data_IF_765386209441
#
_entry.id   IF_765386209441
#
_cell.length_a   1.000
_cell.length_b   1.000
_cell.length_c   1.000
_cell.angle_alpha   90.00
_cell.angle_beta   90.00
_cell.angle_gamma   90.00
#
_symmetry.space_group_name_H-M   'P 1'
#
loop_
_entity.id
_entity.type
_entity.pdbx_description
1 polymer ?
#
# COMPACT_ATOMS: atom_id res chain seq x y z
N UNK A 1 21.13 17.92 7.22
CA UNK A 1 20.07 17.86 7.91
C UNK A 1 20.22 17.58 8.84
N UNK A 2 19.30 18.23 10.27
CA UNK A 2 19.23 17.27 11.73
C UNK A 2 18.23 16.21 11.33
N UNK A 3 18.82 15.00 11.92
CA UNK A 3 18.15 13.56 11.73
C UNK A 3 16.61 14.12 12.58
N UNK A 4 16.51 14.98 13.49
CA UNK A 4 15.25 14.93 14.21
C UNK A 4 14.33 16.32 13.24
N UNK A 5 14.88 16.63 12.62
CA UNK A 5 13.82 17.81 11.94
C UNK A 5 13.67 16.44 10.29
N UNK A 6 14.16 15.66 10.29
CA UNK A 6 14.00 14.76 9.13
C UNK A 6 12.75 13.66 9.64
N UNK A 7 12.77 13.30 11.35
CA UNK A 7 11.87 12.30 11.74
C UNK A 7 10.59 12.97 11.81
N UNK A 8 10.60 14.64 12.15
CA UNK A 8 9.37 15.37 12.45
C UNK A 8 9.06 15.53 10.90
N UNK A 9 9.51 15.35 9.69
CA UNK A 9 8.79 15.54 8.69
C UNK A 9 8.34 14.55 7.85
N UNK A 10 8.89 13.15 8.47
CA UNK A 10 8.29 11.55 8.07
C UNK A 10 7.11 11.30 9.27
N UNK A 11 7.00 11.97 10.33
CA UNK A 11 5.81 12.10 10.97
C UNK A 11 4.76 12.63 10.60
N UNK A 12 4.94 14.04 10.08
CA UNK A 12 3.78 15.20 9.15
C UNK A 12 3.40 14.54 8.30
N UNK A 13 4.33 13.85 7.47
CA UNK A 13 3.62 12.85 6.09
C UNK A 13 2.82 11.93 6.91
N UNK A 14 3.48 11.07 7.31
CA UNK A 14 2.42 10.04 8.12
C UNK A 14 1.34 10.08 8.41
N UNK A 15 0.77 11.33 9.38
CA UNK A 15 -0.83 11.91 9.87
C UNK A 15 -1.11 12.55 8.12
N UNK A 16 -0.14 13.11 7.60
CA UNK A 16 -1.15 13.64 6.30
C UNK A 16 -1.16 12.42 5.33
N UNK A 17 -0.83 11.05 5.38
CA UNK A 17 -1.26 9.78 4.73
C UNK A 17 -2.52 9.59 5.64
N UNK A 18 -2.80 9.20 6.67
CA UNK A 18 -3.64 8.72 7.63
C UNK A 18 -5.03 9.47 7.55
N UNK A 19 -4.57 10.87 7.33
CA UNK A 19 -5.97 11.64 7.13
C UNK A 19 -6.53 11.25 5.83
N UNK A 20 -5.51 11.25 4.16
CA UNK A 20 -5.79 11.03 3.15
C UNK A 20 -6.72 9.73 3.10
N UNK A 21 -5.95 8.45 3.84
CA UNK A 21 -6.33 7.10 3.70
C UNK A 21 -8.47 7.33 4.31
N UNK A 22 -8.27 7.80 5.33
CA UNK A 22 -9.86 8.44 5.87
C UNK A 22 -10.72 9.02 5.00
N UNK A 23 -10.28 10.12 4.54
CA UNK A 23 -10.77 11.04 3.47
C UNK A 23 -11.34 9.74 2.01
N UNK A 24 -10.26 9.23 1.75
CA UNK A 24 -10.45 8.05 0.80
C UNK A 24 -11.27 7.38 0.55
N UNK A 25 -11.26 6.77 2.36
CA UNK A 25 -12.39 5.67 2.84
C UNK A 25 -13.75 6.34 2.61
N UNK A 26 -13.55 7.21 3.35
CA UNK A 26 -15.07 8.17 3.71
C UNK A 26 -16.35 8.17 2.15
N UNK A 27 -15.54 8.78 1.59
CA UNK A 27 -15.25 9.03 0.11
C UNK A 27 -15.93 7.85 -0.79
N UNK A 28 -15.61 6.38 -0.57
CA UNK A 28 -15.48 5.14 -1.20
C UNK A 28 -17.09 4.85 -0.25
N UNK A 29 -17.29 5.04 0.96
CA UNK A 29 -18.71 4.88 1.42
C UNK A 29 -19.53 5.68 1.36
N UNK A 30 -19.47 7.19 1.43
CA UNK A 30 -20.30 8.21 1.43
C UNK A 30 -20.55 9.39 0.47
N UNK A 31 -19.69 8.72 -0.48
CA UNK A 31 -19.38 9.26 -1.68
C UNK A 31 -20.76 9.67 -2.75
N UNK A 32 -21.79 8.37 -2.50
CA UNK A 32 -22.97 8.56 -3.49
C UNK A 32 -24.17 9.39 -2.25
N UNK A 33 -23.62 9.82 -1.29
CA UNK A 33 -24.32 10.83 -0.44
C UNK A 33 -23.36 12.42 -0.47
N UNK A 34 -22.98 12.30 -0.77
CA UNK A 34 -22.21 13.52 -0.33
C UNK A 34 -21.06 13.74 -2.64
N UNK A 35 -21.69 14.59 -3.11
CA UNK A 35 -21.31 14.99 -4.17
C UNK A 35 -19.84 15.26 -4.30
N UNK A 36 -19.34 16.08 -2.95
CA UNK A 36 -17.77 16.72 -2.65
C UNK A 36 -16.74 15.63 -3.22
N UNK A 37 -17.10 14.25 -1.77
CA UNK A 37 -15.96 13.50 -2.15
C UNK A 37 -16.35 12.20 -3.09
N UNK A 38 -17.58 12.16 -3.76
CA UNK A 38 -17.56 11.30 -4.70
C UNK A 38 -16.28 12.29 -6.30
N UNK A 39 -16.62 13.62 -6.07
CA UNK A 39 -15.59 14.77 -6.89
C UNK A 39 -14.34 14.09 -6.36
N UNK A 40 -13.58 14.00 -5.14
CA UNK A 40 -12.69 13.85 -5.15
C UNK A 40 -11.60 12.09 -5.00
N UNK A 41 -13.15 11.68 -5.20
CA UNK A 41 -12.66 10.12 -5.35
C UNK A 41 -12.09 9.52 -6.99
N UNK A 42 -12.73 10.06 -7.79
CA UNK A 42 -12.60 10.31 -9.28
C UNK A 42 -11.35 10.62 -9.69
N UNK A 43 -11.33 11.82 -8.95
CA UNK A 43 -9.84 12.79 -9.49
C UNK A 43 -8.53 11.99 -8.97
N UNK A 44 -9.00 11.05 -7.54
CA UNK A 44 -7.79 10.32 -7.25
C UNK A 44 -7.61 9.23 -8.24
N UNK A 45 -9.15 8.02 -8.29
CA UNK A 45 -9.10 7.18 -9.28
C UNK A 45 -8.48 7.21 -10.50
N UNK A 46 -8.83 8.32 -11.44
CA UNK A 46 -7.65 8.84 -12.55
C UNK A 46 -6.09 8.93 -12.43
N UNK A 47 -5.46 9.09 -11.18
CA UNK A 47 -3.88 9.35 -10.93
C UNK A 47 -3.52 8.11 -10.04
N UNK A 48 -4.76 7.40 -9.91
CA UNK A 48 -4.29 6.15 -8.75
C UNK A 48 -3.28 5.42 -8.52
N UNK A 49 -2.59 5.08 -9.63
CA UNK A 49 -0.99 4.35 -10.31
C UNK A 49 0.15 5.44 -10.03
N UNK A 50 -0.40 6.65 -10.54
CA UNK A 50 1.08 7.40 -10.04
C UNK A 50 0.54 8.07 -8.53
N UNK A 51 -0.26 8.52 -8.22
CA UNK A 51 0.10 8.74 -6.73
C UNK A 51 0.66 7.81 -5.82
N UNK A 52 -0.03 6.40 -6.37
CA UNK A 52 0.78 5.29 -5.36
C UNK A 52 2.22 4.72 -5.13
N UNK A 53 2.80 5.31 -7.17
CA UNK A 53 4.16 4.94 -7.32
C UNK A 53 4.87 5.69 -6.40
N UNK A 54 4.00 7.39 -6.47
CA UNK A 54 4.88 8.71 -5.52
C UNK A 54 4.93 7.98 -4.17
N UNK A 55 4.02 7.45 -3.67
CA UNK A 55 3.74 7.39 -2.41
C UNK A 55 4.94 6.32 -2.04
N UNK A 56 4.78 5.37 -2.58
CA UNK A 56 6.06 3.90 -2.55
C UNK A 56 7.66 4.57 -2.58
N UNK A 57 7.92 5.53 -3.74
CA UNK A 57 8.78 6.31 -3.90
C UNK A 57 9.53 6.61 -2.62
N UNK A 58 8.70 7.78 -2.16
CA UNK A 58 9.01 8.88 -0.88
C UNK A 58 8.89 7.78 -0.04
N UNK A 59 8.61 6.57 0.40
CA UNK A 59 8.59 5.91 1.57
C UNK A 59 9.71 5.18 1.18
N UNK A 60 10.25 4.81 0.06
CA UNK A 60 11.51 3.78 -0.14
C UNK A 60 12.56 5.04 0.10
N UNK A 61 13.06 6.26 -0.26
CA UNK A 61 13.80 6.96 -0.25
C UNK A 61 13.81 7.62 1.71
N UNK A 62 12.65 7.39 2.16
CA UNK A 62 12.89 7.51 3.86
C UNK A 62 13.54 6.75 4.31
N UNK A 63 13.26 5.26 3.91
CA UNK A 63 14.33 4.03 4.18
C UNK A 63 15.72 3.90 3.92
N UNK A 64 15.94 4.49 2.53
CA UNK A 64 17.46 4.33 2.37
C UNK A 64 17.73 5.36 3.74
N UNK A 65 17.14 7.02 3.47
CA UNK A 65 17.59 8.00 4.34
C UNK A 65 18.15 7.20 5.84
N UNK A 66 16.93 6.40 6.38
CA UNK A 66 17.33 5.82 7.45
C UNK A 66 18.32 4.77 7.71
N UNK A 67 18.91 4.12 6.56
CA UNK A 67 19.78 3.33 6.45
C UNK A 67 20.89 3.91 6.20
N UNK A 68 21.38 4.75 5.33
CA UNK A 68 22.39 5.69 4.99
C UNK A 68 23.11 6.83 5.68
N UNK A 69 21.88 7.68 5.94
CA UNK A 69 22.69 8.70 6.50
C UNK A 69 21.76 8.59 8.57
N UNK A 70 21.13 7.96 8.89
CA UNK A 70 20.89 8.08 10.18
C UNK A 70 21.15 6.45 10.58
N UNK A 71 22.26 5.76 10.15
CA UNK A 71 22.75 4.34 10.44
C UNK A 71 21.59 3.98 11.21
N UNK A 72 20.76 3.50 10.38
CA UNK A 72 19.65 2.74 11.48
C UNK A 72 19.84 1.66 11.53
N UNK A 73 20.41 0.24 11.74
CA UNK A 73 20.50 -0.65 11.46
C UNK A 73 19.09 -1.46 11.27
N UNK A 74 18.40 -2.29 10.17
CA UNK A 74 16.80 -2.32 10.37
C UNK A 74 16.77 -3.31 10.65
N UNK A 75 16.09 -4.04 11.73
CA UNK A 75 15.24 -5.23 12.62
C UNK A 75 15.05 -6.31 11.66
N UNK A 76 14.67 -7.09 11.69
CA UNK A 76 14.08 -9.00 10.57
C UNK A 76 12.44 -8.02 10.20
N UNK A 77 11.89 -7.62 11.43
CA UNK A 77 10.70 -6.56 10.67
C UNK A 77 10.52 -5.75 10.00
N UNK A 78 11.45 -5.02 9.98
CA UNK A 78 12.02 -3.96 8.96
C UNK A 78 12.34 -4.23 7.68
N UNK A 79 13.08 -5.67 7.76
CA UNK A 79 13.12 -6.22 6.69
C UNK A 79 12.77 -6.71 5.66
N UNK A 80 11.58 -7.09 6.33
CA UNK A 80 9.91 -7.87 5.67
C UNK A 80 9.34 -6.53 5.40
N UNK A 81 9.19 -5.47 5.78
CA UNK A 81 8.48 -4.28 5.33
C UNK A 81 9.46 -3.66 3.90
N UNK A 82 10.40 -3.61 4.02
CA UNK A 82 11.32 -2.89 2.47
C UNK A 82 11.20 -4.20 1.43
N UNK A 83 10.95 -5.30 1.83
CA UNK A 83 10.73 -6.33 0.54
C UNK A 83 9.42 -6.10 0.10
N UNK A 84 8.50 -6.36 0.99
CA UNK A 84 6.85 -5.54 0.68
C UNK A 84 7.04 -4.01 -0.16
N UNK A 85 7.86 -3.18 0.45
CA UNK A 85 7.68 -1.81 0.03
C UNK A 85 8.57 -1.63 -1.51
N UNK A 86 10.11 -1.91 -1.37
CA UNK A 86 10.61 -1.66 -2.70
C UNK A 86 10.36 -2.35 -4.17
N UNK A 87 9.55 -3.04 -4.47
CA UNK A 87 8.97 -3.96 -5.54
C UNK A 87 8.35 -2.54 -6.01
N UNK A 88 7.27 -2.31 -5.02
CA UNK A 88 6.08 -1.07 -5.27
C UNK A 88 6.70 -0.23 -6.13
N UNK A 89 7.78 0.49 -5.96
CA UNK A 89 8.51 1.36 -6.46
C UNK A 89 8.59 0.91 -8.34
N UNK A 90 8.88 0.02 -8.61
CA UNK A 90 8.88 -0.69 -9.54
C UNK A 90 7.31 -0.93 -10.49
N UNK A 91 7.49 -1.89 -9.53
CA UNK A 91 5.70 -1.96 -10.40
C UNK A 91 4.76 -0.91 -10.60
N UNK A 92 4.42 -0.32 -9.16
CA UNK A 92 3.53 1.03 -9.76
C UNK A 92 4.18 2.10 -10.56
N UNK A 93 5.78 2.12 -10.63
CA UNK A 93 6.13 3.13 -11.49
C UNK A 93 6.12 3.21 -12.58
N UNK A 94 5.87 1.89 -13.72
CA UNK A 94 6.11 1.32 -14.53
C UNK A 94 4.45 1.06 -15.13
N UNK A 95 3.77 0.72 -14.23
CA UNK A 95 1.94 0.75 -13.99
C UNK A 95 1.75 1.97 -14.30
N UNK A 96 2.05 3.43 -14.07
CA UNK A 96 1.90 4.54 -13.67
C UNK A 96 1.99 5.02 -15.46
N UNK A 97 3.61 4.73 -16.28
CA UNK A 97 3.84 4.76 -17.26
C UNK A 97 3.14 4.14 -18.40
N UNK A 98 2.94 3.13 -18.12
CA UNK A 98 1.94 2.01 -18.89
C UNK A 98 0.93 2.52 -19.11
N UNK A 99 -0.38 2.48 -18.32
CA UNK A 99 -1.20 2.79 -17.83
C UNK A 99 -2.05 1.59 -17.38
N UNK A 100 -1.00 0.31 -17.18
CA UNK A 100 -1.44 -0.82 -16.99
C UNK A 100 -1.74 -1.12 -15.72
N UNK A 101 -3.23 -1.51 -15.88
CA UNK A 101 -4.22 -1.72 -14.64
C UNK A 101 -3.89 -3.38 -14.08
N UNK A 102 -3.55 -4.17 -14.89
CA UNK A 102 -2.89 -5.50 -14.22
C UNK A 102 -1.97 -5.93 -13.35
N UNK A 103 -1.17 -4.70 -13.16
CA UNK A 103 0.11 -4.38 -12.14
C UNK A 103 -0.80 -4.21 -10.70
N UNK A 104 -2.21 -3.86 -10.58
CA UNK A 104 -2.81 -3.01 -9.28
C UNK A 104 -3.16 -4.20 -8.39
N UNK A 105 -3.06 -5.66 -8.59
CA UNK A 105 -3.29 -6.70 -7.72
C UNK A 105 -1.94 -7.25 -6.98
N UNK A 106 -1.24 -7.73 -7.98
CA UNK A 106 0.46 -7.59 -7.16
C UNK A 106 0.70 -6.60 -6.68
N UNK A 107 0.51 -5.68 -6.60
CA UNK A 107 0.80 -4.73 -6.01
C UNK A 107 -0.61 -4.03 -4.85
N UNK A 108 -1.34 -4.17 -4.64
CA UNK A 108 -2.50 -4.50 -3.53
C UNK A 108 -1.77 -5.61 -2.49
N UNK A 109 -1.25 -6.78 -3.27
CA UNK A 109 -1.01 -8.23 -1.98
C UNK A 109 0.28 -7.71 -1.39
N UNK A 110 0.93 -7.48 -2.33
CA UNK A 110 2.80 -6.88 -1.55
C UNK A 110 2.18 -5.52 -0.41
N UNK A 111 1.60 -4.37 -0.61
CA UNK A 111 1.28 -3.56 0.23
C UNK A 111 0.38 -3.85 1.01
N UNK A 112 -0.60 -5.02 1.31
CA UNK A 112 -1.28 -5.81 2.35
C UNK A 112 -0.32 -6.55 3.51
N UNK A 113 0.60 -7.22 2.63
CA UNK A 113 1.16 -8.10 3.06
C UNK A 113 2.48 -6.81 4.62
N UNK A 114 2.95 -6.29 3.55
CA UNK A 114 3.57 -4.81 4.31
C UNK A 114 2.71 -4.04 5.30
N UNK A 115 1.53 -4.21 5.07
CA UNK A 115 0.60 -3.35 6.42
C UNK A 115 0.65 -4.11 7.41
N UNK A 116 0.28 -5.63 7.05
CA UNK A 116 0.16 -6.42 8.02
C UNK A 116 1.19 -6.73 9.01
N UNK A 117 2.54 -6.63 8.35
CA UNK A 117 3.71 -6.66 8.92
C UNK A 117 4.11 -5.79 9.70
N UNK A 118 4.02 -4.07 8.78
CA UNK A 118 3.71 -3.15 9.82
C UNK A 118 2.81 -2.68 11.09
N UNK A 119 1.34 -3.50 11.14
CA UNK A 119 0.62 -3.36 12.32
C UNK A 119 1.49 -4.19 13.37
N UNK A 120 1.77 -5.37 12.89
CA UNK A 120 2.77 -6.35 14.01
C UNK A 120 3.73 -6.21 14.54
N UNK A 121 4.45 -5.10 13.98
CA UNK A 121 6.04 -4.64 14.39
C UNK A 121 5.12 -3.44 15.36
N UNK A 122 4.57 -2.51 14.89
CA UNK A 122 3.82 -1.41 15.90
C UNK A 122 3.39 -2.14 17.00
N UNK A 123 2.62 -3.00 17.43
CA UNK A 123 2.20 -3.76 18.43
C UNK A 123 3.53 -4.04 19.02
N UNK A 124 4.52 -4.61 18.59
CA UNK A 124 5.73 -5.36 19.64
C UNK A 124 6.33 -3.94 20.14
N UNK A 125 6.18 -3.20 19.45
CA UNK A 125 7.33 -1.94 20.32
C UNK A 125 6.24 -1.51 20.80
N UNK A 126 4.83 -1.51 21.29
CA UNK A 126 3.93 -0.88 22.67
C UNK A 126 4.05 -1.95 22.87
N UNK A 127 3.97 -3.24 22.96
CA UNK A 127 4.49 -4.18 24.26
C UNK A 127 5.56 -5.33 24.12
N UNK A 128 6.95 -5.09 24.71
CA UNK A 128 7.73 -5.12 24.33
C UNK A 128 7.81 -7.38 24.59
N UNK A 129 6.77 -7.31 25.78
CA UNK A 129 6.74 -8.83 26.44
C UNK A 129 6.65 -9.61 25.39
N UNK A 130 6.24 -8.95 23.95
CA UNK A 130 5.81 -9.92 22.96
C UNK A 130 6.85 -10.40 22.07
N UNK A 131 7.94 -9.49 22.20
CA UNK A 131 8.96 -9.81 21.66
C UNK A 131 9.81 -11.53 22.78
N UNK A 132 9.77 -12.58 21.75
CA UNK A 132 10.51 -13.82 22.33
C UNK A 132 11.77 -13.57 22.24
N UNK A 133 12.22 -13.86 22.98
CA UNK A 133 13.85 -13.72 23.12
C UNK A 133 14.83 -15.42 22.38
N UNK A 134 14.27 -14.54 21.02
CA UNK A 134 15.17 -15.20 19.55
C UNK A 134 16.06 -14.55 19.10
N UNK A 135 17.33 -15.63 20.19
CA UNK A 135 18.51 -15.31 19.77
C UNK A 135 19.34 -15.05 18.20
N UNK A 136 18.73 -14.22 17.38
CA UNK A 136 19.20 -14.08 16.53
C UNK A 136 19.13 -12.89 15.28
N UNK A 137 19.25 -11.62 16.14
CA UNK A 137 19.26 -10.67 15.73
C UNK A 137 19.86 -9.60 16.32
N UNK A 138 21.21 -9.09 16.01
CA UNK A 138 22.17 -7.81 16.31
C UNK A 138 21.19 -6.70 17.16
N UNK A 139 19.91 -6.70 16.24
CA UNK A 139 18.92 -5.44 16.53
C UNK A 139 17.55 -6.10 16.99
N UNK A 140 17.30 -5.63 18.64
CA UNK A 140 15.79 -5.95 18.78
C UNK A 140 14.87 -5.04 17.73
N UNK A 141 13.77 -5.61 17.54
CA UNK A 141 12.29 -5.45 17.05
C UNK A 141 11.54 -4.30 17.65
N UNK A 142 11.71 -5.16 19.28
CA UNK A 142 10.94 -4.21 20.49
C UNK A 142 11.11 -2.82 20.57
N UNK A 143 12.88 -2.42 20.32
CA UNK A 143 12.94 -1.10 20.75
C UNK A 143 13.24 0.04 19.66
N UNK A 144 12.36 0.90 19.64
CA UNK A 144 11.98 2.09 18.79
C UNK A 144 13.43 2.85 18.87
N UNK A 145 14.08 3.32 16.93
CA UNK A 145 15.27 4.07 17.03
C UNK A 145 14.21 5.58 17.22
N UNK A 146 13.07 5.66 16.89
CA UNK A 146 12.52 7.09 16.45
C UNK A 146 11.30 6.68 17.12
N UNK A 147 10.51 7.94 17.94
CA UNK A 147 9.49 8.26 19.03
C UNK A 147 8.72 9.24 18.92
N UNK A 148 7.97 9.81 17.87
CA UNK A 148 7.55 11.11 17.66
C UNK A 148 6.28 11.58 18.28
N UNK A 149 6.32 12.38 19.24
CA UNK A 149 4.63 12.60 19.61
C UNK A 149 4.03 11.31 20.17
N UNK A 150 5.19 10.53 21.32
CA UNK A 150 4.68 9.80 22.20
C UNK A 150 4.02 8.54 21.00
N UNK A 151 4.00 8.48 19.93
CA UNK A 151 3.15 7.45 19.23
C UNK A 151 3.91 6.74 17.80
N UNK A 152 4.53 8.03 17.08
CA UNK A 152 4.49 7.61 15.64
C UNK A 152 5.84 7.12 15.84
N UNK A 153 6.14 5.99 15.46
CA UNK A 153 7.12 5.14 15.33
C UNK A 153 7.67 4.79 13.71
N UNK A 154 9.05 4.21 13.61
CA UNK A 154 8.89 4.01 11.93
C UNK A 154 7.84 2.96 11.56
N UNK A 155 7.30 2.05 12.18
CA UNK A 155 6.32 0.79 11.84
C UNK A 155 4.80 2.05 11.30
N UNK A 156 4.96 2.78 12.29
CA UNK A 156 3.55 3.62 11.76
C UNK A 156 3.93 4.27 10.25
N UNK A 157 5.14 4.75 10.40
CA UNK A 157 5.40 5.59 9.42
C UNK A 157 5.15 4.73 7.67
N UNK A 158 5.81 3.49 8.01
CA UNK A 158 5.74 2.67 6.88
C UNK A 158 4.13 2.00 6.96
N UNK A 159 3.61 2.01 8.05
CA UNK A 159 2.14 1.59 7.53
C UNK A 159 1.19 1.89 7.18
N UNK A 160 1.28 3.90 7.60
CA UNK A 160 0.77 5.24 6.62
C UNK A 160 0.55 5.00 5.21
N UNK A 161 2.08 4.59 5.06
CA UNK A 161 2.54 4.78 3.50
C UNK A 161 1.42 3.11 2.78
N UNK A 162 1.85 2.00 3.30
CA UNK A 162 0.97 1.09 2.85
C UNK A 162 -0.53 1.07 3.22
N UNK A 163 -1.19 1.47 3.64
CA UNK A 163 -2.18 2.36 4.10
C UNK A 163 -2.89 2.86 2.71
N UNK A 164 -1.94 4.48 2.53
CA UNK A 164 -2.49 4.92 1.78
C UNK A 164 -2.29 4.45 0.39
N UNK A 165 -1.38 3.42 -0.15
CA UNK A 165 -1.65 2.99 -1.53
C UNK A 165 -2.32 1.66 -1.78
N UNK A 166 -3.26 1.50 -0.57
CA UNK A 166 -4.12 0.28 -0.63
C UNK A 166 -5.63 1.27 -0.76
N UNK A 167 -5.19 2.25 -0.24
CA UNK A 167 -6.74 3.08 -0.18
C UNK A 167 -6.85 4.21 -1.66
N UNK A 168 -5.69 4.05 -2.12
CA UNK A 168 -6.05 4.43 -3.37
C UNK A 168 -5.67 3.64 -4.32
N UNK A 169 -5.52 2.54 -4.60
CA UNK A 169 -5.41 1.32 -5.57
C UNK A 169 -7.03 0.84 -5.39
N UNK A 170 -8.01 1.05 -3.87
CA UNK A 170 -9.20 0.51 -3.83
C UNK A 170 -9.80 1.70 -4.12
N UNK A 171 -9.48 2.98 -4.73
CA UNK A 171 -10.73 4.01 -5.55
C UNK A 171 -11.10 3.11 -7.23
N UNK A 172 -9.71 2.11 -7.78
CA UNK A 172 -10.25 2.15 -9.09
C UNK A 172 -11.06 0.05 -9.12
N UNK A 173 -11.34 0.01 -8.24
CA UNK A 173 -12.25 -1.42 -7.75
C UNK A 173 -11.59 -2.46 -9.00
N UNK A 174 -11.39 -3.27 -8.60
CA UNK A 174 -10.70 -4.49 -8.95
C UNK A 174 -11.90 -5.54 -9.74
N UNK A 175 -12.74 -5.39 -9.30
CA UNK A 175 -13.73 -6.60 -9.01
C UNK A 175 -14.78 -6.63 -10.81
N UNK A 176 -14.84 -5.70 -11.64
CA UNK A 176 -15.97 -6.44 -13.00
C UNK A 176 -15.54 -6.29 -13.78
N UNK A 177 -14.33 -7.02 -14.03
CA UNK A 177 -14.19 -7.55 -15.49
C UNK A 177 -14.46 -9.16 -15.35
N UNK A 178 -15.60 -9.51 -15.78
CA UNK A 178 -16.33 -10.69 -15.94
C UNK A 178 -15.00 -11.37 -17.12
N UNK A 179 -14.54 -12.20 -17.40
CA UNK A 179 -13.93 -13.04 -18.73
C UNK A 179 -15.11 -13.15 -19.53
N UNK A 180 -14.43 -12.05 -20.97
CA UNK A 180 -15.07 -11.95 -21.53
C UNK A 180 -15.29 -13.28 -22.59
N UNK A 181 -16.79 -13.56 -22.82
CA UNK A 181 -16.91 -14.88 -23.40
C UNK A 181 -16.25 -15.34 -24.28
N UNK A 182 -15.30 -16.22 -24.60
CA UNK A 182 -14.48 -16.68 -25.57
C UNK A 182 -15.49 -16.68 -26.67
N UNK A 183 -14.71 -16.08 -27.70
CA UNK A 183 -15.75 -15.94 -28.84
C UNK A 183 -15.85 -17.49 -29.92
N UNK A 184 -15.19 -18.69 -29.38
CA UNK A 184 -15.18 -19.49 -29.86
C UNK A 184 -16.73 -20.60 -29.10
N UNK A 185 -17.53 -20.30 -28.71
CA UNK A 185 -18.40 -21.17 -27.66
C UNK A 185 -19.49 -21.40 -28.34
N UNK A 186 -20.38 -20.24 -29.65
CA UNK A 186 -21.08 -20.00 -30.04
C UNK A 186 -21.01 -20.67 -31.16
N UNK A 187 -21.22 -22.05 -31.30
CA UNK A 187 -20.64 -22.81 -32.79
C UNK A 187 -20.76 -23.88 -32.71
N UNK A 188 -22.03 -24.91 -32.26
CA UNK A 188 -22.42 -26.14 -32.38
C UNK A 188 -24.06 -26.41 -32.49
N UNK A 189 -24.71 -25.42 -33.35
CA UNK A 189 -26.28 -25.51 -33.39
C UNK A 189 -26.19 -26.92 -33.95
N UNK A 190 -26.73 -28.30 -34.12
CA UNK A 190 -27.16 -29.15 -35.00
C UNK A 190 -28.35 -28.87 -35.77
N UNK A 191 -27.91 -28.77 -37.23
CA UNK A 191 -28.91 -28.31 -38.06
C UNK A 191 -30.08 -29.06 -37.92
N UNK A 192 -31.51 -28.31 -37.89
CA UNK A 192 -32.58 -28.60 -38.18
C UNK A 192 -33.05 -29.72 -39.24
N UNK A 193 -32.50 -30.40 -39.28
CA UNK A 193 -33.22 -31.77 -40.50
C UNK A 193 -35.30 -31.36 -40.70
N UNK A 194 -35.37 -31.11 -41.82
CA UNK A 194 -36.62 -31.47 -42.43
C UNK A 194 -37.84 -31.43 -41.85
N UNK A 195 -38.44 -30.13 -41.60
CA UNK A 195 -40.15 -30.51 -42.31
C UNK A 195 -40.43 -31.40 -43.01
N UNK A 196 -41.06 -32.67 -43.14
CA UNK A 196 -42.37 -32.63 -44.18
C UNK A 196 -42.31 -33.48 -45.22
N UNK A 197 -42.54 -34.43 -45.93
CA UNK A 197 -44.05 -34.84 -45.82
C UNK A 197 -44.59 -35.67 -44.87
#
# INVERSE_FOLDING_TARGET
MDVAAMNRFFAVLAVAADLGVVVIVVGLVAGPRLPLLDELVWWVRDRALALAAVVATVCTLGSVYYSEVAHFVPCRLCWFQRIAMYPLVVILGVAAVRRDEGARLPAAILAGGGLGVSVWHWIVQQWPTLESDSCSALVRCSIPYVKEWGLITIPWMAGSGFALILAVLATTRVLNESPSPDPGSAGSVPPEEALVP
#
